data_IF_391511525402
#
_entry.id   IF_391511525402
#
_cell.length_a   1.000
_cell.length_b   1.000
_cell.length_c   1.000
_cell.angle_alpha   90.00
_cell.angle_beta   90.00
_cell.angle_gamma   90.00
#
_symmetry.space_group_name_H-M   'P 1'
#
loop_
_entity.id
_entity.type
_entity.pdbx_description
1 polymer ?
#
# COMPACT_ATOMS: atom_id res chain seq x y z
N UNK A 1 36.05 -28.97 -27.32
CA UNK A 1 35.33 -28.14 -27.76
C UNK A 1 33.98 -27.02 -26.92
N UNK A 2 33.62 -26.12 -26.52
CA UNK A 2 33.29 -25.52 -25.50
C UNK A 2 32.52 -25.76 -25.35
N UNK A 3 31.92 -25.77 -23.85
CA UNK A 3 30.80 -26.09 -23.22
C UNK A 3 29.90 -25.01 -23.39
N UNK A 4 28.79 -25.32 -23.70
CA UNK A 4 27.74 -23.96 -23.85
C UNK A 4 27.20 -23.29 -22.37
N UNK A 5 27.49 -21.90 -22.50
CA UNK A 5 27.68 -20.80 -21.71
C UNK A 5 26.44 -21.00 -20.95
N UNK A 6 25.94 -21.36 -19.52
CA UNK A 6 24.90 -21.36 -18.96
C UNK A 6 24.73 -20.07 -18.77
N UNK A 7 24.25 -18.72 -19.75
CA UNK A 7 24.21 -17.76 -19.46
C UNK A 7 22.83 -16.99 -18.93
N UNK A 8 22.48 -18.05 -18.13
CA UNK A 8 21.75 -17.18 -16.96
C UNK A 8 22.55 -16.02 -15.63
N UNK A 9 22.57 -15.32 -16.27
CA UNK A 9 22.77 -13.86 -15.19
C UNK A 9 21.79 -14.06 -14.14
N UNK A 10 22.32 -14.04 -12.96
CA UNK A 10 21.33 -14.75 -11.81
C UNK A 10 20.37 -12.81 -12.15
N UNK A 11 18.90 -13.31 -12.66
CA UNK A 11 17.93 -12.29 -12.87
C UNK A 11 17.64 -11.79 -11.69
N UNK A 12 18.00 -10.90 -11.43
CA UNK A 12 17.89 -9.78 -9.42
C UNK A 12 16.17 -9.92 -9.95
N UNK A 13 15.28 -10.65 -9.38
CA UNK A 13 13.91 -10.64 -9.33
C UNK A 13 13.35 -9.83 -7.92
N UNK A 14 12.89 -8.11 -8.61
CA UNK A 14 12.83 -7.48 -7.42
C UNK A 14 11.29 -8.23 -6.43
N UNK A 15 12.05 -8.55 -5.61
CA UNK A 15 10.93 -9.26 -4.55
C UNK A 15 10.37 -7.97 -3.79
N UNK A 16 8.79 -7.91 -3.94
CA UNK A 16 8.25 -6.50 -3.22
C UNK A 16 7.71 -6.83 -1.87
N UNK A 17 8.78 -6.89 -1.01
CA UNK A 17 7.89 -6.93 0.48
C UNK A 17 7.14 -6.03 0.69
N UNK A 18 5.99 -6.48 2.16
CA UNK A 18 5.08 -5.55 2.02
C UNK A 18 5.23 -4.25 2.75
N UNK A 19 6.43 -3.86 3.71
CA UNK A 19 7.32 -3.03 4.10
C UNK A 19 7.70 -2.18 2.56
N UNK A 20 7.64 -2.56 1.90
CA UNK A 20 8.80 -1.98 0.03
C UNK A 20 7.58 -0.81 -1.04
N UNK A 21 5.97 -1.69 -0.33
CA UNK A 21 4.88 -1.87 -0.92
C UNK A 21 4.38 -0.53 -0.16
N UNK A 22 3.94 -0.53 0.92
CA UNK A 22 3.53 0.80 1.78
C UNK A 22 4.69 1.55 2.54
N UNK A 23 4.68 2.66 1.94
CA UNK A 23 5.67 3.78 2.12
C UNK A 23 5.23 4.98 4.15
N UNK A 24 4.30 5.41 3.51
CA UNK A 24 3.79 6.32 4.60
C UNK A 24 2.45 6.23 4.54
N UNK A 25 1.51 6.46 5.84
CA UNK A 25 0.36 6.84 5.76
C UNK A 25 0.35 8.92 5.25
N UNK A 26 -0.54 9.29 4.51
CA UNK A 26 -0.97 10.47 4.23
C UNK A 26 -2.00 11.50 5.27
N UNK A 27 -1.11 12.55 6.06
CA UNK A 27 -1.91 13.02 7.24
C UNK A 27 -2.88 14.66 6.12
N UNK A 28 -2.38 14.72 5.34
CA UNK A 28 -3.35 15.70 4.58
C UNK A 28 -4.36 15.86 4.95
N UNK A 29 -5.01 17.27 5.04
CA UNK A 29 -6.84 17.72 5.84
C UNK A 29 -7.78 16.73 4.57
N UNK A 30 -7.18 16.84 3.24
CA UNK A 30 -7.98 16.22 2.10
C UNK A 30 -8.55 14.40 2.42
N UNK A 31 -7.39 13.97 3.09
CA UNK A 31 -7.17 12.63 3.57
C UNK A 31 -7.63 12.49 5.07
N UNK A 32 -7.49 13.24 5.82
CA UNK A 32 -8.15 13.31 7.59
C UNK A 32 -9.67 13.45 7.39
N UNK A 33 -10.19 14.32 6.29
CA UNK A 33 -11.79 14.16 5.38
C UNK A 33 -12.20 13.20 5.20
N UNK A 34 -11.20 12.10 4.33
CA UNK A 34 -11.69 10.59 4.08
C UNK A 34 -11.87 9.85 5.22
N UNK A 35 -10.49 10.07 5.86
CA UNK A 35 -10.99 8.92 7.22
C UNK A 35 -11.94 8.49 7.87
N UNK A 36 -12.65 10.45 8.40
CA UNK A 36 -13.81 10.49 8.78
C UNK A 36 -14.96 10.45 8.02
N UNK A 37 -15.03 10.61 6.72
CA UNK A 37 -16.55 10.67 6.05
C UNK A 37 -16.61 9.36 5.33
N UNK A 38 -15.72 8.91 4.74
CA UNK A 38 -15.88 7.66 4.36
C UNK A 38 -14.91 6.37 4.86
N UNK A 39 -14.90 6.39 6.27
CA UNK A 39 -14.27 5.06 6.64
C UNK A 39 -12.48 4.71 5.53
N UNK A 40 -11.86 5.69 5.11
CA UNK A 40 -11.09 5.03 3.61
C UNK A 40 -9.76 5.80 4.60
N UNK A 41 -8.34 5.03 4.78
CA UNK A 41 -6.90 5.40 5.07
C UNK A 41 -6.28 5.90 3.58
N UNK A 42 -5.69 6.18 3.68
CA UNK A 42 -5.05 6.96 2.38
C UNK A 42 -3.04 6.70 2.93
N UNK A 43 -2.54 6.21 1.89
CA UNK A 43 -1.11 5.76 2.05
C UNK A 43 -0.55 6.45 0.40
N UNK A 44 0.59 6.89 0.85
CA UNK A 44 1.49 6.64 -0.66
C UNK A 44 2.20 5.52 -0.96
N UNK A 45 2.29 4.46 -1.70
CA UNK A 45 2.96 3.69 -1.91
C UNK A 45 4.33 3.29 -2.92
N UNK A 46 4.87 2.25 -3.46
CA UNK A 46 5.14 2.19 -4.03
C UNK A 46 4.84 2.20 -5.81
N UNK A 47 5.20 3.00 -6.58
CA UNK A 47 4.87 2.88 -8.16
C UNK A 47 4.07 1.41 -8.46
N UNK A 48 4.89 0.72 -8.80
CA UNK A 48 4.99 -0.96 -9.30
C UNK A 48 4.32 -1.66 -8.93
N UNK A 49 3.41 -1.69 -7.47
CA UNK A 49 2.34 -2.06 -6.22
C UNK A 49 0.98 -2.15 -7.07
N UNK A 50 0.73 -3.47 -7.20
CA UNK A 50 -0.81 -3.42 -7.29
C UNK A 50 -1.58 -3.70 -6.35
N UNK A 51 -3.29 -3.42 -6.89
CA UNK A 51 -4.10 -3.48 -5.54
C UNK A 51 -4.27 -4.69 -4.71
N UNK A 52 -3.31 -5.96 -5.36
CA UNK A 52 -3.77 -7.54 -4.64
C UNK A 52 -2.88 -7.08 -3.52
N UNK A 53 -1.75 -6.75 -3.71
CA UNK A 53 -0.45 -6.56 -3.02
C UNK A 53 -0.74 -5.64 -1.90
N UNK A 54 -1.75 -4.69 -2.10
CA UNK A 54 -1.57 -3.47 -1.16
C UNK A 54 -2.47 -3.83 -0.42
N UNK A 55 -3.43 -4.63 -0.89
CA UNK A 55 -4.47 -5.07 0.33
C UNK A 55 -3.86 -6.22 0.87
N UNK A 56 -3.24 -7.16 0.83
CA UNK A 56 -2.27 -8.03 1.41
C UNK A 56 -1.31 -7.73 2.28
N UNK A 57 -0.61 -6.50 2.20
CA UNK A 57 0.29 -5.60 2.42
C UNK A 57 -0.18 -5.19 4.08
N UNK A 58 -1.61 -4.18 3.68
CA UNK A 58 -2.03 -3.43 4.87
C UNK A 58 -2.75 -4.63 5.74
N UNK A 59 -3.43 -5.71 5.12
CA UNK A 59 -3.97 -6.68 6.36
C UNK A 59 -2.74 -7.37 6.72
N UNK A 60 -1.16 -7.42 6.45
CA UNK A 60 -0.04 -7.88 7.02
C UNK A 60 0.37 -7.19 8.30
N UNK A 61 0.36 -5.59 8.01
CA UNK A 61 1.21 -4.37 8.72
C UNK A 61 0.46 -3.99 9.67
N UNK A 62 -0.68 -3.94 9.45
CA UNK A 62 -1.56 -3.50 10.39
C UNK A 62 -3.33 -4.24 10.73
N UNK A 63 -2.76 -5.14 10.55
CA UNK A 63 -4.45 -6.36 10.45
C UNK A 63 -5.74 -5.85 10.29
N UNK A 64 -5.91 -4.98 9.26
CA UNK A 64 -7.50 -4.59 8.79
C UNK A 64 -7.53 -5.41 7.55
N UNK A 65 -8.66 -5.54 7.37
CA UNK A 65 -9.25 -5.89 6.45
C UNK A 65 -10.09 -4.70 5.07
N UNK A 66 -9.56 -4.76 4.67
CA UNK A 66 -9.78 -3.62 3.31
C UNK A 66 -11.08 -4.21 2.55
N UNK A 67 -12.31 -3.24 2.58
CA UNK A 67 -13.52 -3.72 1.18
C UNK A 67 -12.99 -3.30 0.09
N UNK A 68 -12.20 -2.48 -0.15
CA UNK A 68 -11.84 -1.73 -1.31
C UNK A 68 -10.66 -1.50 -1.57
N UNK A 69 -9.97 -1.24 -2.42
CA UNK A 69 -8.59 -0.33 -3.06
C UNK A 69 -8.22 0.21 -3.99
N UNK A 70 -8.36 1.39 -4.30
CA UNK A 70 -8.53 2.54 -5.42
C UNK A 70 -6.67 3.32 -5.18
N UNK A 71 -6.59 3.62 -6.45
CA UNK A 71 -4.98 3.70 -6.51
C UNK A 71 -5.12 4.98 -7.38
N UNK A 72 -3.76 5.76 -7.27
CA UNK A 72 -4.06 7.12 -8.37
C UNK A 72 -2.16 7.17 -8.42
N UNK A 73 -1.57 7.37 -9.65
CA UNK A 73 -0.12 7.76 -9.76
C UNK A 73 -0.48 9.46 -9.55
N UNK A 74 0.58 10.15 -8.40
CA UNK A 74 0.49 11.83 -8.11
C UNK A 74 1.45 12.11 -9.45
N UNK A 75 1.29 13.43 -9.87
CA UNK A 75 2.22 14.31 -10.69
C UNK A 75 3.77 13.85 -10.12
N UNK A 76 3.61 13.91 -9.20
CA UNK A 76 5.12 13.85 -8.10
C UNK A 76 5.95 12.59 -8.07
N UNK A 77 5.28 11.82 -9.00
CA UNK A 77 5.94 10.06 -9.06
C UNK A 77 5.59 9.46 -8.39
N UNK A 78 5.05 9.69 -7.54
CA UNK A 78 4.50 9.18 -5.99
C UNK A 78 3.32 8.24 -6.61
N UNK A 79 2.58 7.00 -6.33
CA UNK A 79 1.40 6.51 -6.35
C UNK A 79 0.66 6.52 -4.58
N UNK A 80 -0.34 6.83 -5.11
CA UNK A 80 -1.53 7.25 -4.00
C UNK A 80 -2.27 5.93 -3.69
N UNK A 81 -2.52 5.18 -2.79
CA UNK A 81 -3.62 4.39 -2.43
C UNK A 81 -4.69 4.97 -1.60
N UNK A 82 -6.10 4.87 -1.86
CA UNK A 82 -6.81 4.88 -0.98
C UNK A 82 -7.62 3.60 -0.61
N UNK A 83 -7.76 3.02 0.62
CA UNK A 83 -7.76 1.58 1.11
C UNK A 83 -9.21 1.97 2.50
N UNK A 84 -10.17 2.07 1.67
CA UNK A 84 -11.80 1.40 2.37
C UNK A 84 -11.65 0.45 3.28
N UNK A 85 -11.62 0.82 4.09
CA UNK A 85 -12.00 -0.71 5.61
C UNK A 85 -13.33 -1.29 5.12
N UNK A 86 -13.34 -2.63 5.92
CA UNK A 86 -14.76 -2.80 5.78
C UNK A 86 -15.72 -2.25 6.91
N UNK A 87 -16.44 -2.49 6.93
CA UNK A 87 -17.34 -1.70 7.64
C UNK A 87 -17.45 -2.42 9.37
N UNK A 88 -16.84 -3.45 9.27
CA UNK A 88 -16.91 -3.48 10.82
C UNK A 88 -15.69 -3.39 11.70
N UNK A 89 -14.60 -2.25 10.66
CA UNK A 89 -13.50 -1.59 11.14
C UNK A 89 -13.89 0.20 11.18
N UNK A 90 -13.32 0.63 12.22
CA UNK A 90 -12.94 2.27 12.33
C UNK A 90 -11.56 2.21 11.62
N UNK A 91 -11.48 3.68 10.78
CA UNK A 91 -10.53 3.86 10.34
C UNK A 91 -10.11 4.71 11.44
N UNK A 92 -10.94 5.56 12.06
CA UNK A 92 -10.26 6.35 13.46
C UNK A 92 -9.79 5.78 14.40
N UNK A 93 -10.32 4.46 14.79
CA UNK A 93 -9.65 3.95 15.91
C UNK A 93 -7.91 3.34 15.26
N UNK A 94 -8.21 2.76 14.29
CA UNK A 94 -6.94 2.29 13.41
C UNK A 94 -6.13 2.96 13.34
N UNK A 95 -6.56 4.48 12.76
CA UNK A 95 -5.55 5.73 12.62
C UNK A 95 -4.84 6.17 13.89
N UNK A 96 -5.85 5.94 15.12
CA UNK A 96 -4.98 6.79 16.66
C UNK A 96 -3.67 5.67 16.80
N UNK A 97 -4.39 3.64 16.14
CA UNK A 97 -3.13 2.64 16.34
C UNK A 97 -2.04 3.07 15.74
N UNK A 98 -2.02 3.41 14.72
CA UNK A 98 -0.89 3.41 13.92
C UNK A 98 -0.02 5.21 14.04
N UNK A 99 -1.27 5.94 15.09
CA UNK A 99 -0.40 7.19 15.24
C UNK A 99 -0.21 8.22 14.40
N UNK A 100 -1.31 8.11 13.61
CA UNK A 100 -1.69 8.94 12.04
C UNK A 100 -2.41 10.41 13.02
N UNK A 101 -3.09 10.30 14.00
CA UNK A 101 -4.03 11.34 14.47
C UNK A 101 -2.91 11.80 15.85
#
# INVERSE_FOLDING_TARGET
MCPVVVVQAWRRVRILDAFNIIKYPLTTESAMKKIEDNNTLVFIIDRLANKYQIKSAVKKLYEIDAARVNTLHRPDGLKKAYVKLAPDYDALDVANKIGII
#
